data_IF_749491942695
#
_entry.id   IF_749491942695
#
_cell.length_a   1.000
_cell.length_b   1.000
_cell.length_c   1.000
_cell.angle_alpha   90.00
_cell.angle_beta   90.00
_cell.angle_gamma   90.00
#
_symmetry.space_group_name_H-M   'P 1'
#
loop_
_entity.id
_entity.type
_entity.pdbx_description
1 polymer ?
#
# COMPACT_ATOMS: atom_id res chain seq x y z
N UNK A 1 -13.71 16.60 1.70
CA UNK A 1 -12.96 17.63 1.16
C UNK A 1 -13.47 18.79 1.32
N UNK A 2 -13.47 19.98 1.55
CA UNK A 2 -14.34 21.31 1.51
C UNK A 2 -15.38 20.77 0.55
N UNK A 3 -14.87 20.57 -1.00
CA UNK A 3 -16.31 20.38 -1.62
C UNK A 3 -15.96 18.92 -2.54
N UNK A 4 -17.22 18.66 -2.59
CA UNK A 4 -17.99 17.07 -3.57
C UNK A 4 -17.90 17.51 -4.70
N UNK A 5 -17.89 16.49 -5.83
CA UNK A 5 -18.24 16.84 -7.07
C UNK A 5 -18.34 15.38 -7.74
N UNK A 6 -19.51 15.26 -8.69
CA UNK A 6 -18.84 14.31 -9.36
C UNK A 6 -18.32 14.29 -10.66
N UNK A 7 -17.50 13.17 -11.02
CA UNK A 7 -16.36 13.59 -11.88
C UNK A 7 -17.11 12.73 -12.91
N UNK A 8 -17.93 11.75 -13.41
CA UNK A 8 -18.03 11.16 -13.75
C UNK A 8 -19.61 9.96 -13.35
N UNK A 9 -20.30 10.19 -13.67
CA UNK A 9 -21.81 9.50 -14.27
C UNK A 9 -22.19 8.81 -15.35
N UNK A 10 -22.17 7.65 -15.10
CA UNK A 10 -22.95 6.95 -16.19
C UNK A 10 -23.28 5.51 -15.82
N UNK A 11 -23.88 4.70 -17.17
CA UNK A 11 -24.60 3.40 -16.38
C UNK A 11 -23.49 2.40 -15.62
N UNK A 12 -22.11 2.41 -16.30
CA UNK A 12 -21.17 1.88 -16.06
C UNK A 12 -20.16 1.94 -14.88
N UNK A 13 -20.39 3.15 -14.80
CA UNK A 13 -19.39 3.43 -13.63
C UNK A 13 -19.78 5.14 -13.22
N UNK A 14 -19.35 5.49 -11.50
CA UNK A 14 -19.83 6.40 -11.09
C UNK A 14 -17.82 6.75 -10.22
N UNK A 15 -17.91 7.78 -10.70
CA UNK A 15 -16.48 8.78 -10.18
C UNK A 15 -17.19 10.21 -9.13
N UNK A 16 -16.18 10.08 -7.76
CA UNK A 16 -16.87 11.22 -7.30
C UNK A 16 -15.43 11.56 -6.67
N UNK A 17 -15.53 12.60 -6.51
CA UNK A 17 -14.00 13.96 -5.96
C UNK A 17 -14.80 14.34 -4.43
N UNK A 18 -13.59 14.65 -3.29
CA UNK A 18 -13.55 15.05 -2.32
C UNK A 18 -12.52 15.90 -2.25
N UNK A 19 -11.97 17.11 -2.78
CA UNK A 19 -10.97 17.98 -3.25
C UNK A 19 -11.16 19.23 -1.70
N UNK A 20 -9.68 19.65 -1.19
CA UNK A 20 -9.63 20.44 -1.06
C UNK A 20 -8.47 21.10 -0.79
N UNK A 21 -8.38 22.37 -1.68
CA UNK A 21 -7.27 23.26 -1.77
C UNK A 21 -6.48 23.75 -0.03
N UNK A 22 -5.41 23.83 -0.61
CA UNK A 22 -4.77 24.78 0.68
C UNK A 22 -5.04 25.80 0.44
N UNK A 23 -5.48 26.45 2.13
CA UNK A 23 -6.01 28.24 2.96
C UNK A 23 -4.96 28.15 3.53
N UNK A 24 -4.49 29.09 3.67
CA UNK A 24 -3.04 30.11 4.73
C UNK A 24 -3.61 30.29 5.76
N UNK A 25 -5.31 30.95 5.87
CA UNK A 25 -6.10 31.38 6.82
C UNK A 25 -6.35 30.14 7.94
N UNK A 26 -6.37 28.87 7.66
CA UNK A 26 -6.79 27.61 8.06
C UNK A 26 -5.47 27.10 8.93
N UNK A 27 -5.37 27.15 10.55
CA UNK A 27 -4.00 26.46 11.34
C UNK A 27 -4.35 25.08 11.46
N UNK A 28 -3.20 24.44 11.17
CA UNK A 28 -2.87 22.78 11.27
C UNK A 28 -2.93 21.96 9.99
N UNK A 29 -3.50 23.18 9.03
CA UNK A 29 -3.62 22.40 7.70
C UNK A 29 -1.82 22.02 6.79
N UNK A 30 -1.82 20.96 6.39
CA UNK A 30 -0.11 21.09 5.17
C UNK A 30 -0.66 21.86 4.19
N UNK A 31 0.24 22.41 3.85
CA UNK A 31 -0.36 23.13 2.37
C UNK A 31 0.17 22.20 1.27
N UNK A 32 -1.14 21.68 1.40
CA UNK A 32 -1.00 20.70 0.17
C UNK A 32 -2.57 20.52 -0.30
N UNK A 33 -3.23 20.79 -1.80
CA UNK A 33 -4.22 20.56 -2.71
C UNK A 33 -3.90 18.72 -2.18
N UNK A 34 -5.34 18.24 -1.81
CA UNK A 34 -5.81 16.76 -1.54
C UNK A 34 -6.88 16.17 -2.48
N UNK A 35 -7.02 15.94 -3.27
CA UNK A 35 -8.31 15.38 -4.24
C UNK A 35 -8.44 14.14 -3.82
N UNK A 36 -9.54 13.21 -3.14
CA UNK A 36 -9.81 11.92 -2.77
C UNK A 36 -10.50 11.41 -3.50
N UNK A 37 -10.81 10.58 -4.27
CA UNK A 37 -11.06 9.83 -5.54
C UNK A 37 -12.14 8.61 -4.65
N UNK A 38 -13.06 8.53 -5.21
CA UNK A 38 -14.09 7.07 -4.87
C UNK A 38 -14.58 6.85 -6.43
N UNK A 39 -14.43 5.39 -7.24
CA UNK A 39 -14.95 5.25 -8.37
C UNK A 39 -15.59 4.11 -8.09
N UNK A 40 -16.72 3.68 -8.42
CA UNK A 40 -18.20 2.62 -8.25
C UNK A 40 -18.05 1.97 -9.63
N UNK A 41 -18.12 0.63 -9.64
CA UNK A 41 -18.33 -0.08 -11.29
C UNK A 41 -19.75 -0.50 -10.81
N UNK A 42 -20.24 -0.91 -11.95
CA UNK A 42 -21.53 -1.59 -12.11
C UNK A 42 -20.80 -3.33 -12.41
N UNK A 43 -21.29 -4.37 -11.36
CA UNK A 43 -20.74 -5.61 -11.26
C UNK A 43 -19.95 -5.56 -9.86
N UNK A 44 -19.29 -5.07 -9.74
CA UNK A 44 -18.17 -5.20 -8.76
C UNK A 44 -18.53 -5.26 -7.63
N UNK A 45 -18.37 -6.04 -6.64
CA UNK A 45 -18.69 -6.15 -5.07
C UNK A 45 -17.61 -5.11 -4.53
N UNK A 46 -17.10 -4.03 -4.46
CA UNK A 46 -16.74 -3.17 -3.92
C UNK A 46 -16.57 -1.96 -4.61
N UNK A 47 -15.67 -1.08 -4.15
CA UNK A 47 -14.97 0.26 -4.78
C UNK A 47 -13.62 0.55 -4.81
N UNK A 48 -12.80 1.79 -5.56
CA UNK A 48 -11.75 2.09 -5.66
C UNK A 48 -11.83 3.47 -4.95
N UNK A 49 -10.42 3.66 -4.41
CA UNK A 49 -9.86 4.94 -3.92
C UNK A 49 -8.87 4.95 -4.44
N UNK A 50 -8.13 6.26 -4.75
CA UNK A 50 -7.15 6.91 -5.02
C UNK A 50 -6.96 8.58 -4.17
N UNK A 51 -5.52 8.95 -4.33
CA UNK A 51 -5.59 10.45 -3.51
C UNK A 51 -4.75 10.67 -4.63
N UNK A 52 -4.97 12.35 -5.26
CA UNK A 52 -3.84 13.08 -5.81
C UNK A 52 -3.46 14.01 -4.53
N UNK A 53 -2.19 14.31 -4.39
CA UNK A 53 -1.76 15.08 -3.44
C UNK A 53 -0.47 15.98 -4.36
N UNK A 54 -1.40 17.19 -4.14
CA UNK A 54 -0.22 18.40 -4.96
C UNK A 54 0.19 19.24 -3.67
N UNK A 55 1.60 19.60 -3.90
CA UNK A 55 2.14 20.82 -3.19
C UNK A 55 2.38 21.87 -4.39
N UNK A 56 1.77 22.83 -4.28
CA UNK A 56 1.85 23.73 -5.77
C UNK A 56 3.11 24.75 -5.63
N UNK A 57 3.09 25.30 -6.79
CA UNK A 57 3.72 26.42 -6.61
C UNK A 57 3.79 27.96 -5.89
N UNK A 58 4.23 28.11 -5.03
CA UNK A 58 4.57 29.13 -4.23
C UNK A 58 3.61 28.98 -2.80
N UNK A 59 3.80 27.54 -2.39
CA UNK A 59 3.30 27.13 -1.41
C UNK A 59 4.46 27.11 -0.48
N UNK A 60 4.17 27.41 0.68
CA UNK A 60 5.42 27.09 1.91
C UNK A 60 5.82 25.72 2.39
N UNK A 61 7.11 25.96 2.59
CA UNK A 61 7.69 24.49 3.15
C UNK A 61 6.64 23.77 3.87
N UNK A 62 7.35 22.22 3.69
CA UNK A 62 5.88 21.45 4.91
C UNK A 62 6.44 19.79 4.38
N UNK A 63 6.64 19.13 5.81
CA UNK A 63 7.33 17.73 5.92
C UNK A 63 5.88 16.81 5.79
N UNK A 64 5.85 16.15 4.87
CA UNK A 64 5.16 15.12 5.17
C UNK A 64 5.48 13.76 5.63
N UNK A 65 5.31 12.82 6.54
CA UNK A 65 5.85 11.79 7.29
C UNK A 65 4.60 10.42 6.88
N UNK A 66 3.41 10.87 6.51
CA UNK A 66 2.85 9.55 6.17
C UNK A 66 1.66 10.25 5.14
N UNK A 67 1.00 9.12 4.66
CA UNK A 67 0.24 9.15 3.98
C UNK A 67 -1.32 7.99 3.50
N UNK A 68 -2.23 7.92 4.01
CA UNK A 68 -3.13 6.64 3.77
C UNK A 68 -4.84 6.67 3.83
N UNK A 69 -5.02 5.70 3.26
CA UNK A 69 -6.37 5.30 3.59
C UNK A 69 -6.72 4.26 5.10
N UNK A 70 -7.64 4.94 5.84
CA UNK A 70 -7.98 3.98 7.08
C UNK A 70 -9.37 3.78 6.93
N UNK A 71 -10.05 2.27 7.29
CA UNK A 71 -10.94 2.14 7.45
C UNK A 71 -10.58 1.72 8.69
N UNK A 72 -11.44 2.28 9.40
CA UNK A 72 -12.19 1.69 11.11
C UNK A 72 -13.88 0.71 10.85
N UNK A 73 -13.43 -0.44 10.47
CA UNK A 73 -14.45 -1.00 10.42
C UNK A 73 -15.80 -1.50 12.19
N UNK A 74 -16.73 -1.86 11.71
CA UNK A 74 -17.41 -2.60 12.66
C UNK A 74 -16.49 -3.04 13.98
N UNK A 75 -16.53 -2.48 15.11
CA UNK A 75 -16.16 -3.83 16.10
C UNK A 75 -16.71 -4.73 16.73
N UNK A 76 -17.91 -4.55 16.57
CA UNK A 76 -19.10 -5.53 17.14
C UNK A 76 -19.64 -6.74 15.94
N UNK A 77 -18.62 -6.71 14.98
CA UNK A 77 -18.92 -7.23 13.41
C UNK A 77 -17.42 -8.46 12.82
N UNK A 78 -16.40 -7.07 13.08
CA UNK A 78 -15.25 -7.98 12.52
C UNK A 78 -14.14 -7.78 13.48
N UNK A 79 -13.94 -9.16 13.58
CA UNK A 79 -13.13 -10.02 14.74
C UNK A 79 -11.59 -10.39 14.17
N UNK A 80 -11.74 -10.89 13.21
CA UNK A 80 -10.53 -11.74 12.70
C UNK A 80 -10.10 -11.28 11.58
N UNK A 81 -8.88 -10.89 12.00
CA UNK A 81 -7.39 -10.17 11.02
C UNK A 81 -7.10 -11.22 10.00
N UNK A 82 -7.09 -11.05 8.59
CA UNK A 82 -6.23 -11.33 7.49
C UNK A 82 -5.14 -10.99 6.69
N UNK A 83 -3.79 -10.68 6.77
CA UNK A 83 -2.80 -10.26 6.12
C UNK A 83 -1.35 -11.30 5.62
N UNK A 84 -1.80 -12.75 5.56
CA UNK A 84 -1.21 -13.57 4.88
C UNK A 84 -1.44 -15.08 4.86
N UNK A 85 -1.26 -16.18 4.19
CA UNK A 85 -1.54 -17.06 4.77
C UNK A 85 -1.06 -17.79 6.14
N UNK A 86 0.00 -17.70 6.48
CA UNK A 86 0.11 -17.73 7.63
C UNK A 86 0.65 -17.06 8.87
N UNK A 87 -0.58 -15.69 8.96
CA UNK A 87 -0.84 -14.66 9.59
C UNK A 87 -2.08 -13.81 9.49
N UNK A 88 -2.60 -15.08 10.36
CA UNK A 88 -4.58 -14.42 10.23
C UNK A 88 -5.05 -15.05 11.81
N UNK A 89 -5.42 -13.82 12.48
CA UNK A 89 -5.85 -14.86 13.44
C UNK A 89 -7.23 -13.70 14.24
N UNK A 90 -8.28 -13.75 14.83
CA UNK A 90 -8.97 -13.15 15.93
C UNK A 90 -7.73 -12.27 16.59
N UNK A 91 -8.34 -10.95 16.69
CA UNK A 91 -7.63 -9.89 17.35
C UNK A 91 -8.39 -9.66 18.46
N UNK A 92 -7.53 -9.06 19.36
CA UNK A 92 -7.72 -8.14 20.44
C UNK A 92 -8.70 -6.92 20.48
N UNK A 93 -10.04 -6.54 20.81
CA UNK A 93 -10.55 -5.06 20.36
C UNK A 93 -9.92 -4.08 20.75
N UNK A 94 -10.44 -3.09 20.79
CA UNK A 94 -9.82 -1.79 21.24
C UNK A 94 -9.87 -1.36 22.57
N UNK A 95 -11.32 -2.24 23.12
CA UNK A 95 -11.45 -1.99 24.70
C UNK A 95 -10.41 -3.17 25.10
N UNK A 96 -10.13 -4.18 25.02
CA UNK A 96 -9.02 -5.07 25.40
C UNK A 96 -8.33 -4.40 25.46
N UNK A 97 -7.47 -3.36 24.63
CA UNK A 97 -6.35 -2.71 24.28
C UNK A 97 -6.01 -1.54 25.71
N UNK A 98 -7.18 -1.10 25.79
CA UNK A 98 -7.48 0.02 27.28
C UNK A 98 -7.67 -0.85 28.49
N UNK A 99 -7.76 -1.87 28.77
CA UNK A 99 -7.43 -2.85 30.08
C UNK A 99 -6.46 -3.48 29.93
N UNK A 100 -5.66 -3.65 29.10
CA UNK A 100 -3.91 -3.97 29.02
C UNK A 100 -3.53 -3.40 30.12
N UNK A 101 -2.44 -3.75 29.67
CA UNK A 101 -0.64 -3.02 30.53
C UNK A 101 -0.31 -2.69 29.46
N UNK A 102 0.64 -1.05 29.57
CA UNK A 102 1.37 -0.62 28.26
C UNK A 102 2.83 -1.63 28.90
N UNK A 103 3.57 -1.97 27.60
CA UNK A 103 5.22 -2.05 27.73
C UNK A 103 5.99 -1.31 27.95
N UNK A 104 7.15 -0.95 27.90
CA UNK A 104 7.72 -0.59 27.18
C UNK A 104 7.88 0.41 26.32
N UNK A 105 7.16 -0.17 25.45
CA UNK A 105 7.22 0.74 23.76
C UNK A 105 5.50 1.02 23.57
N UNK A 106 5.10 2.26 23.34
CA UNK A 106 4.11 2.98 23.46
C UNK A 106 2.77 2.54 22.79
N UNK A 107 3.61 1.63 21.61
CA UNK A 107 2.73 0.94 20.55
C UNK A 107 2.64 -0.50 21.24
N UNK A 108 3.15 -0.95 22.37
CA UNK A 108 2.83 -2.54 22.80
C UNK A 108 2.22 -2.89 24.14
N UNK A 109 1.25 -3.57 24.02
CA UNK A 109 0.61 -3.43 25.01
C UNK A 109 0.22 -5.02 25.30
N UNK A 110 0.48 -5.82 27.04
CA UNK A 110 0.19 -7.24 27.05
C UNK A 110 -1.24 -7.43 27.72
N UNK A 111 -1.77 -8.48 27.16
CA UNK A 111 -3.41 -8.56 27.58
C UNK A 111 -3.76 -9.21 28.51
N UNK A 112 -4.24 -8.74 29.80
CA UNK A 112 -4.50 -8.75 30.85
C UNK A 112 -6.07 -9.48 31.03
N UNK A 113 -6.96 -8.98 30.57
CA UNK A 113 -8.07 -8.86 30.70
C UNK A 113 -8.95 -8.63 29.58
N UNK A 114 -8.92 -9.83 28.34
CA UNK A 114 -9.02 -9.42 27.15
C UNK A 114 -10.68 -9.96 27.28
N UNK A 115 -11.73 -9.96 26.46
CA UNK A 115 -13.00 -10.21 26.34
C UNK A 115 -12.82 -11.66 25.81
N UNK A 116 -11.78 -11.69 25.38
CA UNK A 116 -11.80 -13.51 24.52
C UNK A 116 -10.33 -13.96 25.11
N UNK A 117 -10.73 -14.78 26.33
CA UNK A 117 -9.58 -15.52 27.10
C UNK A 117 -8.49 -15.98 26.69
N UNK A 118 -8.27 -16.81 25.30
CA UNK A 118 -7.52 -17.15 24.50
C UNK A 118 -6.38 -16.18 24.43
N UNK A 119 -6.95 -14.99 24.40
CA UNK A 119 -6.21 -13.73 24.08
C UNK A 119 -4.97 -13.78 25.37
N UNK A 120 -5.52 -13.46 26.48
CA UNK A 120 -4.64 -13.25 27.76
C UNK A 120 -3.37 -13.75 27.63
N UNK A 121 -2.60 -12.98 28.44
CA UNK A 121 -0.92 -13.08 28.18
C UNK A 121 -0.25 -12.37 27.08
N UNK A 122 -0.96 -12.41 25.86
CA UNK A 122 -0.26 -11.93 24.71
C UNK A 122 0.09 -10.60 24.40
N UNK A 123 1.14 -10.33 23.52
CA UNK A 123 1.50 -9.32 23.26
C UNK A 123 0.95 -8.66 22.23
N UNK A 124 0.34 -7.51 22.71
CA UNK A 124 -0.57 -6.87 20.93
C UNK A 124 0.30 -5.43 20.75
N UNK A 125 0.74 -5.47 19.55
CA UNK A 125 1.86 -4.23 18.82
C UNK A 125 1.54 -4.20 17.69
N UNK A 126 0.97 -3.22 17.11
CA UNK A 126 0.44 -2.91 15.91
C UNK A 126 1.74 -3.12 14.51
N UNK A 127 2.75 -3.03 14.89
CA UNK A 127 4.00 -3.40 13.74
C UNK A 127 4.33 -4.96 13.77
N UNK A 128 3.34 -6.02 14.55
CA UNK A 128 3.59 -6.89 14.20
C UNK A 128 2.32 -7.42 13.02
N UNK A 129 1.65 -6.42 12.36
CA UNK A 129 1.03 -6.39 11.14
C UNK A 129 1.53 -5.73 10.06
N UNK A 130 2.71 -5.23 9.91
CA UNK A 130 3.35 -5.47 8.60
C UNK A 130 3.61 -6.18 7.59
N UNK A 131 4.02 -5.43 6.88
CA UNK A 131 4.21 -6.36 5.63
C UNK A 131 4.81 -5.32 4.64
N UNK A 132 6.07 -5.97 3.92
CA UNK A 132 6.95 -5.70 3.07
C UNK A 132 5.75 -5.46 1.76
N UNK A 133 6.15 -4.17 1.06
CA UNK A 133 5.50 -3.36 0.12
C UNK A 133 5.14 -4.18 -0.61
N UNK A 134 5.76 -5.10 -1.35
CA UNK A 134 5.90 -6.16 -2.87
C UNK A 134 4.64 -7.53 -2.17
N UNK A 135 4.67 -7.79 -0.92
CA UNK A 135 3.72 -8.94 -0.38
C UNK A 135 2.36 -8.44 0.25
N UNK A 136 2.01 -6.81 0.42
CA UNK A 136 1.06 -6.37 0.54
C UNK A 136 -0.09 -5.86 -0.39
N UNK A 137 -0.29 -7.07 -0.73
CA UNK A 137 -1.11 -6.63 -2.33
C UNK A 137 -2.50 -7.14 -2.11
N UNK A 138 -2.91 -7.78 -0.65
CA UNK A 138 -4.29 -8.17 -0.06
C UNK A 138 -4.02 -8.07 1.28
N UNK A 139 -5.01 -7.77 2.05
CA UNK A 139 -5.35 -7.82 3.27
C UNK A 139 -6.82 -6.99 3.96
N UNK A 140 -7.04 -7.60 5.30
CA UNK A 140 -8.13 -7.32 5.71
C UNK A 140 -9.07 -7.91 7.09
N UNK A 141 -10.13 -7.54 6.70
CA UNK A 141 -10.67 -8.43 8.10
C UNK A 141 -12.21 -9.38 8.00
N UNK A 142 -12.72 -10.17 8.28
CA UNK A 142 -13.88 -10.67 8.71
C UNK A 142 -14.53 -11.04 9.23
N UNK A 143 -15.81 -10.34 8.78
CA UNK A 143 -16.92 -10.93 10.18
C UNK A 143 -16.98 -12.27 10.62
N UNK A 144 -16.79 -12.40 12.05
CA UNK A 144 -17.60 -13.40 12.47
C UNK A 144 -18.82 -13.92 13.36
N UNK A 145 -19.59 -12.98 13.57
CA UNK A 145 -20.66 -12.41 14.15
C UNK A 145 -22.20 -11.81 13.58
N UNK A 146 -22.36 -12.26 12.42
CA UNK A 146 -23.23 -12.12 11.55
C UNK A 146 -24.02 -13.25 11.12
N UNK A 147 -25.23 -13.10 10.23
CA UNK A 147 -25.91 -13.80 9.93
C UNK A 147 -25.60 -14.60 8.89
N UNK A 148 -24.54 -13.87 7.89
CA UNK A 148 -23.81 -14.21 6.94
C UNK A 148 -22.16 -13.56 7.26
N UNK A 149 -21.14 -14.73 7.53
CA UNK A 149 -19.89 -14.14 7.30
C UNK A 149 -19.30 -13.34 6.46
N UNK A 150 -18.58 -11.43 6.14
CA UNK A 150 -18.39 -10.81 4.99
C UNK A 150 -16.89 -10.52 5.21
N UNK A 151 -16.01 -10.68 4.14
CA UNK A 151 -15.17 -9.72 4.14
C UNK A 151 -14.83 -9.09 4.10
N UNK A 152 -13.85 -7.71 4.66
CA UNK A 152 -13.80 -6.38 4.00
C UNK A 152 -12.23 -6.24 3.44
N UNK A 153 -11.60 -6.20 2.44
CA UNK A 153 -10.39 -6.26 2.21
C UNK A 153 -10.04 -5.31 1.05
N UNK A 154 -8.89 -5.01 1.74
CA UNK A 154 -7.78 -3.72 0.61
C UNK A 154 -7.03 -4.21 -0.06
N UNK A 155 -7.18 -4.17 -1.69
CA UNK A 155 -6.31 -4.89 -2.88
C UNK A 155 -5.42 -3.74 -3.02
N UNK A 156 -4.44 -3.87 -3.44
CA UNK A 156 -3.38 -2.95 -3.91
C UNK A 156 -3.06 -3.58 -5.04
N UNK A 157 -3.14 -3.51 -6.09
CA UNK A 157 -2.74 -3.93 -7.79
C UNK A 157 -1.33 -3.53 -8.32
N UNK A 158 -0.95 -2.34 -7.52
CA UNK A 158 0.12 -1.80 -8.01
C UNK A 158 1.25 -1.39 -6.75
N UNK A 159 2.42 -1.34 -6.26
CA UNK A 159 3.03 -0.59 -5.16
C UNK A 159 4.01 0.53 -6.15
N UNK A 160 3.65 0.88 -6.91
CA UNK A 160 4.27 1.75 -8.20
C UNK A 160 4.73 3.16 -7.27
N UNK A 161 3.33 3.73 -6.56
CA UNK A 161 3.02 4.59 -5.73
C UNK A 161 3.97 5.01 -4.37
N UNK A 162 3.96 3.39 -4.06
CA UNK A 162 4.22 3.13 -2.48
C UNK A 162 6.28 4.01 -2.73
N UNK A 163 6.68 4.41 -0.99
CA UNK A 163 7.99 4.82 -0.92
C UNK A 163 8.69 3.66 -0.68
N UNK A 164 10.10 3.65 -0.66
CA UNK A 164 11.33 3.16 -0.28
C UNK A 164 11.29 1.36 -0.73
N UNK A 165 10.62 1.46 -2.14
CA UNK A 165 11.17 0.08 -2.77
C UNK A 165 10.33 -1.09 -2.28
N UNK A 166 10.15 -2.12 -2.56
CA UNK A 166 9.30 -3.54 -2.53
C UNK A 166 10.02 -3.79 -1.12
N UNK A 167 10.88 -4.03 -0.73
CA UNK A 167 10.98 -4.73 0.88
C UNK A 167 10.90 -3.64 1.98
N UNK A 168 10.66 -2.01 1.75
CA UNK A 168 10.37 -1.35 2.73
C UNK A 168 8.87 -2.31 2.99
N UNK A 169 8.89 -2.28 4.77
CA UNK A 169 7.67 -2.52 5.54
C UNK A 169 6.74 -1.05 5.75
N UNK A 170 5.52 -1.57 6.07
CA UNK A 170 4.67 -0.63 7.01
C UNK A 170 3.42 -1.43 6.88
N UNK A 171 2.48 -0.95 7.64
CA UNK A 171 1.32 -1.37 8.39
C UNK A 171 0.35 -1.34 7.81
N UNK A 172 -0.34 -3.11 7.60
CA UNK A 172 -1.65 -3.29 7.02
C UNK A 172 -2.69 -3.28 7.64
N UNK A 173 -2.93 -3.47 9.05
CA UNK A 173 -4.19 -4.00 9.91
C UNK A 173 -3.50 -3.40 11.65
N UNK A 174 -4.33 -2.80 12.48
CA UNK A 174 -4.60 -2.72 13.73
C UNK A 174 -5.59 -3.34 14.65
N UNK A 175 -5.32 -3.89 15.98
CA UNK A 175 -6.30 -4.59 17.05
C UNK A 175 -7.96 -2.95 16.77
N UNK A 176 -9.09 -3.32 17.08
CA UNK A 176 -10.09 -2.39 16.73
C UNK A 176 -10.59 -2.38 15.49
N UNK A 177 -11.04 -2.93 15.31
CA UNK A 177 -10.64 -3.63 13.00
C UNK A 177 -10.55 -2.43 12.07
N UNK A 178 -9.41 -2.17 12.53
CA UNK A 178 -8.95 -1.11 11.55
C UNK A 178 -8.11 -1.66 10.03
N UNK A 179 -8.27 -1.40 8.88
CA UNK A 179 -7.73 -1.46 7.58
C UNK A 179 -6.78 -0.45 7.50
N UNK A 180 -5.55 -0.58 7.12
CA UNK A 180 -4.85 0.83 6.40
C UNK A 180 -4.55 0.36 4.63
N UNK A 181 -4.62 1.26 4.07
CA UNK A 181 -4.01 1.06 3.12
C UNK A 181 -2.89 2.19 3.06
N UNK A 182 -1.44 2.14 3.69
CA UNK A 182 -0.43 2.85 3.29
C UNK A 182 0.25 3.09 2.10
N UNK A 183 0.71 4.83 1.65
CA UNK A 183 0.64 4.89 0.49
C UNK A 183 2.37 5.57 0.79
N UNK A 184 2.56 5.67 1.81
CA UNK A 184 3.87 6.38 2.18
C UNK A 184 4.05 6.27 3.92
N UNK A 185 5.05 5.98 4.17
CA UNK A 185 5.31 6.39 5.80
C UNK A 185 7.19 6.65 5.88
N UNK A 186 7.09 7.21 7.35
CA UNK A 186 8.82 6.99 7.83
C UNK A 186 8.74 5.88 8.45
N UNK A 187 8.08 4.74 8.18
CA UNK A 187 7.65 3.38 9.68
C UNK A 187 9.65 2.47 8.93
N UNK A 188 10.54 1.64 9.45
CA UNK A 188 11.14 1.22 9.35
C UNK A 188 12.47 1.84 8.37
N UNK A 189 12.37 3.09 8.38
CA UNK A 189 13.65 4.06 8.05
C UNK A 189 13.59 5.64 8.14
N UNK A 190 12.49 5.57 9.00
CA UNK A 190 12.91 7.70 9.70
C UNK A 190 12.77 8.57 9.03
N UNK A 191 13.38 9.50 9.67
CA UNK A 191 13.59 10.70 8.94
C UNK A 191 14.25 10.94 7.51
N UNK A 192 15.16 10.29 6.68
CA UNK A 192 15.04 10.02 5.40
C UNK A 192 14.07 9.66 4.47
N UNK A 193 12.54 9.22 5.03
CA UNK A 193 11.59 8.90 4.40
C UNK A 193 10.66 10.29 4.36
N UNK A 194 10.91 10.91 5.07
CA UNK A 194 10.10 12.08 5.03
C UNK A 194 10.15 12.56 3.87
N UNK A 195 8.69 13.05 3.07
CA UNK A 195 8.61 13.96 1.86
C UNK A 195 8.55 15.30 2.29
N UNK A 196 9.58 16.21 2.16
CA UNK A 196 10.21 17.46 2.24
C UNK A 196 10.21 18.29 1.17
N UNK A 197 9.11 19.00 0.86
CA UNK A 197 8.75 19.57 -0.22
C UNK A 197 9.37 21.26 0.55
N UNK A 198 10.41 21.95 -0.36
CA UNK A 198 10.81 23.39 0.00
C UNK A 198 9.87 24.27 -0.30
N UNK A 199 10.38 25.60 0.06
CA UNK A 199 8.89 26.94 -0.52
C UNK A 199 9.29 26.89 -1.82
N UNK A 200 7.72 27.23 -2.15
CA UNK A 200 7.58 26.77 -3.87
C UNK A 200 7.54 26.32 -4.41
N UNK A 201 8.97 24.79 -3.48
CA UNK A 201 8.44 23.77 -4.73
C UNK A 201 7.72 22.90 -5.66
N UNK A 202 6.77 22.72 -6.88
CA UNK A 202 6.37 22.43 -7.06
C UNK A 202 6.04 20.46 -7.04
N UNK A 203 5.53 20.04 -6.62
CA UNK A 203 5.19 18.58 -6.65
C UNK A 203 3.62 17.85 -7.10
N UNK A 204 3.27 16.90 -7.29
CA UNK A 204 1.93 16.50 -7.79
C UNK A 204 1.99 15.13 -7.92
N UNK A 205 1.24 14.17 -7.35
CA UNK A 205 1.56 12.26 -7.44
C UNK A 205 0.10 11.81 -7.23
N UNK A 206 -0.31 10.70 -8.20
CA UNK A 206 -1.39 10.07 -7.46
C UNK A 206 -0.63 8.72 -6.83
N UNK A 207 -1.84 8.10 -5.84
CA UNK A 207 -1.68 7.19 -5.00
C UNK A 207 -2.60 6.58 -5.55
N UNK A 208 -2.87 5.08 -5.71
CA UNK A 208 -3.67 3.91 -6.06
C UNK A 208 -3.99 4.02 -7.74
N UNK A 209 -4.95 3.73 -8.00
CA UNK A 209 -6.33 3.06 -7.23
C UNK A 209 -5.97 2.18 -6.79
N UNK A 210 -6.24 1.88 -5.26
CA UNK A 210 -6.69 0.60 -4.44
C UNK A 210 -8.12 0.34 -4.43
N UNK A 211 -8.51 -0.90 -4.14
CA UNK A 211 -9.73 -1.86 -4.61
C UNK A 211 -10.10 -2.13 -2.83
N UNK A 212 -11.28 -1.66 -2.76
CA UNK A 212 -11.86 -2.36 -1.36
C UNK A 212 -12.67 -3.47 -2.16
N UNK A 213 -12.69 -4.48 -1.70
CA UNK A 213 -13.75 -5.55 -1.87
C UNK A 213 -14.15 -6.66 -0.88
N UNK A 214 -15.09 -6.70 -0.92
CA UNK A 214 -16.15 -7.60 -0.31
C UNK A 214 -16.55 -8.62 -0.54
N UNK A 215 -16.58 -9.57 -0.38
CA UNK A 215 -17.07 -10.70 -0.29
C UNK A 215 -17.83 -11.78 0.85
N UNK A 216 -18.71 -12.64 0.67
CA UNK A 216 -19.71 -12.95 1.68
C UNK A 216 -20.05 -14.38 1.21
N UNK A 217 -20.44 -15.50 2.46
CA UNK A 217 -20.43 -16.65 2.57
C UNK A 217 -21.41 -17.12 3.52
N UNK A 218 -21.95 -18.07 3.18
CA UNK A 218 -22.98 -18.68 4.75
C UNK A 218 -22.78 -18.10 5.88
N UNK A 219 -23.18 -18.47 7.06
CA UNK A 219 -22.96 -18.38 8.50
C UNK A 219 -22.52 -20.00 8.84
N UNK A 220 -22.17 -20.62 8.18
CA UNK A 220 -21.90 -21.98 8.17
C UNK A 220 -20.59 -22.41 6.98
N UNK A 221 -20.66 -21.51 6.05
CA UNK A 221 -19.33 -21.08 5.30
C UNK A 221 -18.05 -20.72 5.74
N UNK A 222 -16.89 -22.03 5.62
CA UNK A 222 -15.68 -21.62 6.06
C UNK A 222 -15.33 -19.49 5.71
N UNK A 223 -14.68 -19.32 6.74
CA UNK A 223 -13.68 -18.31 6.11
C UNK A 223 -12.57 -18.51 5.47
N UNK A 224 -11.73 -19.62 5.32
CA UNK A 224 -10.48 -19.77 3.85
C UNK A 224 -11.37 -18.82 3.17
N UNK A 225 -12.45 -19.62 2.63
CA UNK A 225 -12.67 -19.27 1.39
C UNK A 225 -13.28 -17.93 1.25
N UNK A 226 -13.55 -16.90 1.99
CA UNK A 226 -13.40 -15.50 1.62
C UNK A 226 -11.64 -15.07 1.48
N UNK A 227 -10.68 -15.79 2.34
CA UNK A 227 -9.82 -15.25 1.66
C UNK A 227 -9.48 -15.60 0.67
N UNK A 228 -9.30 -16.95 0.05
CA UNK A 228 -9.25 -17.35 -1.04
C UNK A 228 -9.61 -17.09 -2.44
N UNK A 229 -10.96 -16.36 -1.94
CA UNK A 229 -11.48 -15.61 -2.90
C UNK A 229 -11.03 -14.14 -3.25
N UNK A 230 -10.78 -13.50 -1.68
CA UNK A 230 -10.05 -12.30 -2.32
C UNK A 230 -8.43 -12.33 -2.68
N UNK A 231 -8.04 -13.20 -2.05
CA UNK A 231 -6.46 -13.91 -3.44
C UNK A 231 -7.08 -13.85 -4.57
N UNK A 232 -8.16 -14.60 -5.10
CA UNK A 232 -8.15 -14.69 -6.79
C UNK A 232 -8.40 -13.35 -7.07
N UNK A 233 -9.49 -12.46 -6.87
CA UNK A 233 -9.67 -11.05 -6.61
C UNK A 233 -8.26 -10.21 -7.05
N UNK A 234 -7.54 -10.46 -6.13
CA UNK A 234 -6.01 -9.05 -6.06
C UNK A 234 -5.45 -9.74 -6.88
N UNK A 235 -5.33 -11.72 -7.71
CA UNK A 235 -5.03 -11.12 -8.89
C UNK A 235 -5.52 -10.93 -10.08
N UNK A 236 -6.56 -10.48 -10.48
CA UNK A 236 -7.49 -9.87 -11.66
C UNK A 236 -7.33 -8.63 -11.15
N UNK A 237 -7.30 -8.19 -10.02
CA UNK A 237 -7.06 -6.43 -10.15
C UNK A 237 -5.65 -6.19 -10.27
N UNK A 238 -4.33 -6.83 -10.34
CA UNK A 238 -3.01 -6.97 -10.89
C UNK A 238 -2.88 -7.13 -12.01
N UNK A 239 -3.81 -8.11 -12.52
CA UNK A 239 -4.03 -8.22 -14.51
C UNK A 239 -4.68 -7.01 -14.91
N UNK A 240 -5.63 -6.61 -14.54
CA UNK A 240 -6.07 -4.91 -14.99
C UNK A 240 -5.07 -3.52 -14.98
N UNK A 241 -4.40 -3.77 -14.20
CA UNK A 241 -3.31 -2.78 -14.28
C UNK A 241 -2.47 -2.50 -15.13
N UNK A 242 -2.34 -1.30 -15.62
CA UNK A 242 -3.11 0.24 -14.74
C UNK A 242 -4.44 0.12 -15.70
N UNK A 243 -5.29 0.58 -14.42
CA UNK A 243 -6.76 1.26 -14.83
C UNK A 243 -7.21 2.01 -16.08
N UNK A 244 -8.18 1.60 -17.09
CA UNK A 244 -8.67 2.50 -18.12
C UNK A 244 -9.91 3.62 -17.44
N UNK A 245 -10.02 3.34 -16.43
CA UNK A 245 -11.25 4.03 -15.65
C UNK A 245 -11.24 5.22 -15.15
N UNK A 246 -10.32 5.41 -14.42
CA UNK A 246 -10.26 6.98 -13.61
C UNK A 246 -10.18 8.08 -14.48
N UNK A 247 -10.68 8.77 -14.49
CA UNK A 247 -11.01 10.13 -15.10
C UNK A 247 -10.36 11.15 -15.01
N UNK A 248 -9.21 11.19 -13.81
CA UNK A 248 -8.19 11.88 -13.72
C UNK A 248 -6.99 12.48 -15.30
N UNK A 249 -6.64 13.06 -15.54
CA UNK A 249 -5.84 13.47 -16.21
C UNK A 249 -4.60 13.22 -15.85
N UNK A 250 -3.99 12.96 -14.25
CA UNK A 250 -3.03 12.92 -13.53
C UNK A 250 -3.24 11.70 -13.56
N UNK A 251 -3.82 10.81 -13.64
CA UNK A 251 -3.34 9.15 -13.81
C UNK A 251 -3.50 8.75 -15.12
N UNK A 252 -1.76 8.60 -15.55
CA UNK A 252 -1.63 8.15 -16.68
C UNK A 252 -1.75 6.96 -17.33
N UNK A 253 -2.68 6.48 -18.70
CA UNK A 253 -3.06 5.10 -18.84
C UNK A 253 -2.06 4.45 -19.67
N UNK A 254 -2.60 3.34 -20.06
CA UNK A 254 -1.32 2.13 -19.99
C UNK A 254 -1.12 2.55 -21.45
N UNK A 255 -1.18 3.13 -22.19
CA UNK A 255 -1.07 2.96 -23.29
C UNK A 255 0.34 4.65 -23.55
N UNK A 256 0.47 4.82 -22.62
CA UNK A 256 1.64 6.24 -22.04
C UNK A 256 2.69 5.36 -21.49
N UNK A 257 2.46 4.31 -21.01
CA UNK A 257 3.33 3.76 -20.16
C UNK A 257 4.22 2.78 -20.80
N UNK A 258 5.59 2.26 -20.74
CA UNK A 258 6.68 1.72 -21.17
C UNK A 258 6.31 0.35 -20.38
N UNK A 259 7.46 -0.72 -21.16
CA UNK A 259 7.93 -1.76 -21.10
C UNK A 259 9.74 -1.77 -21.08
N UNK A 260 10.12 -2.38 -20.02
CA UNK A 260 11.49 -2.25 -19.81
C UNK A 260 11.87 -4.02 -20.04
N UNK A 261 12.63 -4.63 -20.72
CA UNK A 261 12.88 -5.82 -20.42
C UNK A 261 14.59 -6.35 -21.19
N UNK A 262 15.09 -7.08 -19.94
CA UNK A 262 16.05 -7.24 -19.92
C UNK A 262 16.80 -8.96 -19.59
N UNK A 263 18.40 -9.02 -18.98
CA UNK A 263 18.85 -9.86 -18.51
C UNK A 263 19.66 -9.18 -17.85
N UNK A 264 19.38 -9.68 -16.28
CA UNK A 264 20.52 -9.35 -15.27
C UNK A 264 21.52 -10.21 -14.81
N UNK A 265 23.01 -9.93 -15.22
CA UNK A 265 24.13 -11.16 -14.96
C UNK A 265 25.19 -9.75 -14.12
N UNK A 266 25.24 -10.67 -12.72
CA UNK A 266 26.40 -10.48 -12.39
C UNK A 266 27.81 -10.82 -12.04
N UNK A 267 28.68 -10.30 -11.54
CA UNK A 267 30.20 -10.49 -11.59
C UNK A 267 30.32 -10.67 -9.90
N UNK A 268 30.94 -11.63 -9.21
CA UNK A 268 31.67 -11.53 -7.44
C UNK A 268 32.55 -12.78 -7.72
N UNK A 269 33.69 -12.03 -8.02
CA UNK A 269 34.92 -12.86 -7.99
C UNK A 269 35.59 -13.40 -6.71
N UNK A 270 34.51 -13.71 -5.59
CA UNK A 270 34.64 -14.51 -4.82
C UNK A 270 33.91 -15.81 -4.68
N UNK A 271 32.87 -15.73 -5.80
CA UNK A 271 32.36 -16.73 -5.97
C UNK A 271 32.39 -17.17 -7.58
N UNK A 272 32.82 -17.08 -8.97
CA UNK A 272 33.28 -16.68 -9.78
C UNK A 272 34.32 -16.35 -10.55
N UNK A 273 34.99 -16.47 -11.41
CA UNK A 273 35.69 -15.85 -12.46
C UNK A 273 34.78 -15.08 -13.57
N UNK A 274 33.59 -15.58 -13.81
CA UNK A 274 32.59 -15.44 -15.14
C UNK A 274 31.89 -14.34 -14.39
N UNK A 275 30.67 -14.46 -15.60
CA UNK A 275 29.34 -13.31 -15.45
C UNK A 275 28.61 -14.79 -14.71
N UNK A 276 27.47 -14.21 -13.55
CA UNK A 276 26.53 -15.38 -13.02
C UNK A 276 25.15 -14.76 -13.35
N UNK A 277 24.50 -15.66 -13.69
CA UNK A 277 22.96 -15.75 -14.14
C UNK A 277 22.45 -15.22 -12.42
N UNK A 278 21.83 -13.77 -12.54
CA UNK A 278 20.93 -13.40 -11.43
C UNK A 278 19.57 -13.99 -11.24
N UNK A 279 19.64 -14.71 -10.45
CA UNK A 279 18.18 -15.62 -9.90
C UNK A 279 17.68 -14.87 -9.11
N UNK A 280 16.44 -14.54 -9.34
CA UNK A 280 15.34 -14.45 -8.15
C UNK A 280 16.11 -12.36 -7.73
N UNK A 281 16.50 -12.03 -8.72
CA UNK A 281 17.13 -10.70 -8.54
C UNK A 281 15.75 -9.69 -8.39
N UNK A 282 16.30 -8.44 -7.68
CA UNK A 282 15.12 -7.55 -7.41
C UNK A 282 15.31 -6.60 -8.37
N UNK A 283 14.92 -6.32 -9.78
CA UNK A 283 15.70 -5.30 -10.73
C UNK A 283 14.59 -4.60 -10.52
N UNK A 284 14.96 -2.90 -10.51
CA UNK A 284 14.28 -1.93 -10.24
C UNK A 284 14.40 -0.32 -10.95
N UNK A 285 13.68 0.26 -11.28
CA UNK A 285 13.69 1.59 -12.03
C UNK A 285 13.23 2.66 -10.71
N UNK A 286 13.99 3.37 -10.11
CA UNK A 286 14.02 5.02 -9.24
C UNK A 286 14.47 5.85 -9.82
N UNK A 287 13.48 7.41 -9.62
CA UNK A 287 14.31 8.54 -9.84
C UNK A 287 15.89 8.41 -9.80
N UNK A 288 16.85 9.27 -10.61
CA UNK A 288 17.86 9.38 -10.65
C UNK A 288 18.41 9.96 -8.86
N UNK A 289 19.64 9.27 -8.66
CA UNK A 289 20.51 10.09 -7.09
C UNK A 289 21.19 8.65 -7.00
N UNK A 290 21.84 8.66 -6.12
CA UNK A 290 22.81 7.94 -5.73
C UNK A 290 23.07 6.62 -5.89
N UNK A 291 23.88 5.59 -5.49
CA UNK A 291 23.61 4.11 -5.10
C UNK A 291 22.80 3.89 -4.03
N UNK A 292 21.44 3.74 -3.89
CA UNK A 292 20.83 3.22 -2.86
C UNK A 292 19.90 4.12 -2.19
N UNK A 293 19.99 5.16 -3.22
CA UNK A 293 18.99 6.31 -3.12
C UNK A 293 17.10 5.86 -3.34
N UNK A 294 17.00 4.50 -4.16
CA UNK A 294 15.61 3.98 -4.13
C UNK A 294 15.06 3.65 -3.35
N UNK A 295 15.85 3.26 -1.79
CA UNK A 295 15.51 3.08 -0.43
C UNK A 295 15.03 4.44 0.73
N UNK A 296 15.39 5.64 -0.43
CA UNK A 296 15.12 6.57 0.88
C UNK A 296 13.75 7.13 -0.26
N UNK A 297 13.31 6.93 -1.21
CA UNK A 297 13.12 7.52 -2.61
C UNK A 297 11.83 7.80 -1.66
N UNK A 298 10.89 8.79 -2.09
CA UNK A 298 9.26 9.01 -1.21
C UNK A 298 8.61 9.60 -2.17
N UNK A 299 8.94 10.91 -3.32
CA UNK A 299 8.28 11.56 -3.74
C UNK A 299 8.13 11.18 -5.44
N UNK A 300 8.68 10.38 -5.97
CA UNK A 300 9.05 9.74 -7.20
C UNK A 300 7.96 8.84 -7.33
N UNK A 301 7.84 7.81 -8.50
CA UNK A 301 7.67 6.64 -8.36
C UNK A 301 8.88 5.11 -8.36
N UNK A 302 8.35 4.46 -8.11
CA UNK A 302 9.57 3.29 -8.23
C UNK A 302 8.79 2.12 -9.03
N UNK A 303 9.17 1.47 -9.70
CA UNK A 303 8.91 -0.05 -10.49
C UNK A 303 9.61 -1.19 -9.83
N UNK A 304 9.74 -2.12 -9.91
CA UNK A 304 10.41 -2.94 -9.56
C UNK A 304 9.55 -4.32 -10.06
N UNK A 305 10.76 -5.42 -10.17
CA UNK A 305 10.12 -6.74 -10.80
C UNK A 305 11.01 -8.04 -10.49
N UNK A 306 11.10 -9.47 -10.62
CA UNK A 306 11.72 -10.29 -10.04
C UNK A 306 12.51 -11.27 -11.51
N UNK A 307 13.71 -11.16 -11.42
CA UNK A 307 14.26 -12.13 -12.37
C UNK A 307 14.23 -13.80 -12.45
N UNK A 308 13.66 -14.29 -13.43
CA UNK A 308 13.67 -15.18 -13.65
C UNK A 308 15.19 -16.34 -13.90
N UNK A 309 14.98 -17.69 -13.47
CA UNK A 309 15.97 -18.61 -13.48
C UNK A 309 16.63 -18.59 -14.33
N UNK A 310 16.82 -17.76 -15.81
CA UNK A 310 17.47 -17.35 -16.32
C UNK A 310 18.08 -16.29 -16.49
N UNK A 311 17.99 -14.89 -15.41
CA UNK A 311 18.24 -13.71 -14.96
C UNK A 311 17.69 -13.07 -16.20
N UNK A 312 16.54 -13.10 -16.89
CA UNK A 312 15.53 -12.39 -17.84
C UNK A 312 14.69 -11.61 -16.72
N UNK A 313 13.97 -10.72 -17.42
CA UNK A 313 12.86 -9.90 -16.87
C UNK A 313 12.34 -8.93 -17.41
N UNK A 314 10.83 -9.04 -17.24
CA UNK A 314 9.99 -7.93 -17.97
C UNK A 314 9.40 -7.30 -16.55
N UNK A 315 9.74 -5.61 -16.79
CA UNK A 315 9.19 -4.86 -16.06
C UNK A 315 8.04 -3.82 -16.70
N UNK A 316 6.72 -4.43 -16.59
CA UNK A 316 5.62 -3.25 -17.27
C UNK A 316 5.19 -1.75 -16.31
N UNK A 317 4.23 -1.48 -17.25
CA UNK A 317 3.56 -0.25 -16.87
C UNK A 317 4.47 0.66 -16.14
N UNK A 318 5.50 0.98 -17.20
CA UNK A 318 6.69 2.37 -16.50
C UNK A 318 5.87 3.35 -16.57
N UNK A 319 6.09 4.12 -16.15
CA UNK A 319 5.73 5.77 -16.61
C UNK A 319 6.29 6.36 -17.21
N UNK A 320 6.79 7.26 -18.19
CA UNK A 320 7.26 8.40 -18.29
C UNK A 320 7.98 8.79 -17.81
N UNK A 321 9.56 9.24 -17.64
CA UNK A 321 10.70 9.58 -16.51
C UNK A 321 11.82 9.30 -16.97
N UNK A 322 13.07 9.66 -16.21
CA UNK A 322 14.29 9.30 -16.23
C UNK A 322 14.15 8.65 -14.94
N UNK A 323 14.95 7.35 -15.24
CA UNK A 323 15.03 6.67 -13.87
C UNK A 323 16.73 6.46 -14.22
N UNK A 324 17.18 5.64 -12.40
CA UNK A 324 18.37 4.81 -12.80
C UNK A 324 17.50 3.57 -12.48
N UNK A 325 18.34 2.36 -13.14
CA UNK A 325 18.46 0.97 -12.98
C UNK A 325 18.77 0.47 -11.93
N UNK A 326 18.25 -0.09 -10.70
CA UNK A 326 19.35 -0.72 -9.70
C UNK A 326 18.65 -2.49 -9.69
N UNK A 327 20.11 -2.81 -9.23
CA UNK A 327 19.71 -4.22 -8.73
C UNK A 327 20.09 -4.93 -7.52
N UNK A 328 19.46 -6.15 -7.14
CA UNK A 328 20.13 -7.02 -6.06
C UNK A 328 19.52 -8.46 -6.13
N UNK A 329 20.39 -8.91 -5.68
CA UNK A 329 20.32 -10.46 -5.84
C UNK A 329 20.17 -11.00 -4.58
N UNK A 330 19.66 -11.60 -4.24
CA UNK A 330 18.92 -12.72 -3.00
C UNK A 330 20.17 -13.36 -2.10
N UNK A 331 21.27 -13.29 -1.05
CA UNK A 331 22.18 -14.08 -0.75
C UNK A 331 23.73 -13.71 -1.36
N UNK A 332 23.49 -12.56 -2.37
CA UNK A 332 24.57 -12.02 -2.75
C UNK A 332 24.61 -10.58 -2.13
N UNK A 333 26.03 -10.18 -1.86
CA UNK A 333 26.27 -8.91 -1.14
C UNK A 333 26.39 -8.00 -2.50
N UNK A 334 25.59 -6.75 -2.04
CA UNK A 334 26.01 -5.75 -3.20
C UNK A 334 24.60 -5.86 -3.84
N UNK A 335 24.52 -3.97 -4.25
CA UNK A 335 23.38 -3.57 -5.29
C UNK A 335 24.18 -2.58 -6.70
N UNK A 336 23.64 -2.78 -7.32
CA UNK A 336 24.22 -2.74 -8.69
C UNK A 336 22.91 -1.46 -9.51
#
# INVERSE_FOLDING_TARGET
GTQLRVVTEGDDQVEISFSRSWDSSKRGIPPLNIDKRYIMRRGSSGFYSYSIMEHADGFPHVNVTQGRIVFKLRPDLFDYMAISDDRQRIMPTSNDRKRSLPLDYPEAVILVDPANPSLKGEVDDKYQYSSENKDSRVHGWISSQSDSRTGFWIITPSIEFKNGGPVKQDLTSHAGPIALSMFFSTHYAGLPLIMNFNDGEPWKKVFGPVFMYLNSVSSQGDRATLWEDAKSKMVEETDKWPYDFPASEDFVAAEQRATLNGRFLIRDSYLTEGLMTARSAQVGLAPPGDSGSWQTESKGYQFWTESDENGDFVMKNILPGKYNLYGWVPGIIGEY
#
